data_IF_823658894724
#
_entry.id   IF_823658894724
#
_cell.length_a   1.000
_cell.length_b   1.000
_cell.length_c   1.000
_cell.angle_alpha   90.00
_cell.angle_beta   90.00
_cell.angle_gamma   90.00
#
_symmetry.space_group_name_H-M   'P 1'
#
loop_
_entity.id
_entity.type
_entity.pdbx_description
1 polymer ?
#
# COMPACT_ATOMS: atom_id res chain seq x y z
N UNK A 1 -22.19 13.40 -19.54
CA UNK A 1 -22.09 12.15 -19.28
C UNK A 1 -21.10 11.87 -18.33
N UNK A 2 -20.85 11.10 -17.37
CA UNK A 2 -20.51 10.36 -16.36
C UNK A 2 -18.58 10.21 -16.47
N UNK A 3 -17.71 10.91 -16.07
CA UNK A 3 -16.50 10.63 -15.45
C UNK A 3 -16.22 9.29 -15.24
N UNK A 4 -15.38 8.50 -16.12
CA UNK A 4 -15.46 7.10 -15.97
C UNK A 4 -15.03 6.51 -14.90
N UNK A 5 -16.28 6.10 -13.87
CA UNK A 5 -16.09 4.75 -12.54
C UNK A 5 -14.79 3.79 -13.33
N UNK A 6 -13.57 3.77 -13.45
CA UNK A 6 -12.59 3.05 -12.89
C UNK A 6 -13.08 1.70 -11.84
N UNK A 7 -13.42 0.79 -12.30
CA UNK A 7 -13.79 -0.30 -11.38
C UNK A 7 -12.80 -0.81 -10.58
N UNK A 8 -12.68 -0.66 -9.41
CA UNK A 8 -11.33 -0.97 -9.00
C UNK A 8 -11.10 -2.69 -8.97
N UNK A 9 -9.71 -2.66 -9.45
CA UNK A 9 -9.69 -4.62 -9.35
C UNK A 9 -10.12 -5.13 -8.26
N UNK A 10 -10.78 -6.08 -8.37
CA UNK A 10 -11.32 -6.70 -6.94
C UNK A 10 -11.34 -8.33 -7.10
N UNK A 11 -11.91 -8.65 -5.87
CA UNK A 11 -11.93 -10.37 -5.64
C UNK A 11 -10.68 -11.07 -6.14
N UNK A 12 -10.55 -12.07 -6.97
CA UNK A 12 -9.39 -13.20 -6.72
C UNK A 12 -8.51 -12.85 -7.95
N UNK A 13 -8.80 -11.98 -9.11
CA UNK A 13 -7.44 -11.18 -9.90
C UNK A 13 -6.68 -10.44 -8.51
N UNK A 14 -7.53 -9.01 -7.97
CA UNK A 14 -6.21 -8.55 -6.95
C UNK A 14 -5.54 -9.29 -5.94
N UNK A 15 -6.27 -10.55 -5.21
CA UNK A 15 -5.20 -11.43 -4.37
C UNK A 15 -4.14 -12.15 -5.09
N UNK A 16 -4.47 -12.37 -6.45
CA UNK A 16 -3.07 -13.13 -7.10
C UNK A 16 -2.84 -11.67 -7.49
N UNK A 17 -2.62 -10.73 -7.88
CA UNK A 17 -1.60 -9.92 -8.22
C UNK A 17 -0.79 -9.73 -7.19
N UNK A 18 -1.53 -9.32 -5.71
CA UNK A 18 -0.75 -9.09 -4.49
C UNK A 18 -0.07 -10.12 -3.89
N UNK A 19 -0.67 -11.31 -4.52
CA UNK A 19 0.39 -12.84 -3.56
C UNK A 19 1.29 -12.61 -4.88
N UNK A 20 1.49 -12.68 -6.11
CA UNK A 20 2.63 -12.88 -6.97
C UNK A 20 3.82 -11.31 -6.40
N UNK A 21 3.10 -10.31 -6.37
CA UNK A 21 3.80 -9.40 -6.15
C UNK A 21 5.11 -9.68 -4.89
N UNK A 22 4.01 -9.91 -3.72
CA UNK A 22 4.57 -10.25 -2.65
C UNK A 22 6.01 -11.80 -2.81
N UNK A 23 5.57 -12.25 -3.67
CA UNK A 23 6.42 -14.00 -3.78
C UNK A 23 7.23 -13.50 -5.26
N UNK A 24 7.71 -12.52 -6.05
CA UNK A 24 8.42 -12.37 -6.68
C UNK A 24 9.35 -11.00 -5.69
N UNK A 25 9.01 -10.13 -5.02
CA UNK A 25 10.11 -8.94 -4.44
C UNK A 25 10.60 -9.44 -3.25
N UNK A 26 9.76 -11.38 -2.52
CA UNK A 26 10.01 -11.48 -1.10
C UNK A 26 9.73 -10.28 0.05
N UNK A 27 8.59 -9.65 -0.34
CA UNK A 27 7.98 -8.76 0.50
C UNK A 27 6.71 -9.58 1.41
N UNK A 28 6.75 -9.36 2.74
CA UNK A 28 6.22 -9.59 3.73
C UNK A 28 4.36 -9.17 3.62
N UNK A 29 4.47 -8.13 3.26
CA UNK A 29 3.00 -7.77 2.65
C UNK A 29 2.52 -7.20 1.40
N UNK A 30 1.50 -6.89 1.30
CA UNK A 30 1.21 -5.86 0.11
C UNK A 30 -0.15 -5.32 -0.15
N UNK A 31 -0.54 -4.27 0.06
CA UNK A 31 -1.70 -3.27 0.48
C UNK A 31 -2.05 -2.92 -1.02
N UNK A 32 -3.37 -2.79 -1.46
CA UNK A 32 -3.39 -1.66 -3.09
C UNK A 32 -4.48 -0.86 -2.16
N UNK A 33 -4.34 0.46 -2.28
CA UNK A 33 -4.95 1.53 -2.15
C UNK A 33 -5.32 1.85 -3.45
N UNK A 34 -6.73 2.33 -2.89
CA UNK A 34 -7.59 3.23 -4.40
C UNK A 34 -8.11 4.28 -4.08
N UNK A 35 -8.01 5.13 -5.29
CA UNK A 35 -9.25 6.55 -4.80
C UNK A 35 -10.28 6.21 -4.68
N UNK A 36 -11.37 6.81 -3.60
CA UNK A 36 -12.72 6.70 -3.31
C UNK A 36 -12.97 8.48 -3.03
N UNK A 37 -13.29 9.61 -4.23
CA UNK A 37 -13.39 10.45 -3.66
C UNK A 37 -12.19 11.26 -3.55
N UNK A 38 -12.00 11.78 -2.07
CA UNK A 38 -11.04 12.80 -1.96
C UNK A 38 -10.44 12.07 -0.86
N UNK A 39 -10.40 10.63 -0.73
CA UNK A 39 -9.77 9.49 0.47
C UNK A 39 -9.12 8.75 -0.66
N UNK A 40 -7.94 8.21 0.04
CA UNK A 40 -7.41 6.78 0.04
C UNK A 40 -7.58 5.79 0.76
N UNK A 41 -7.90 4.85 0.54
CA UNK A 41 -8.78 3.38 1.05
C UNK A 41 -7.87 2.04 1.19
N UNK A 42 -7.59 1.51 1.75
CA UNK A 42 -7.38 0.05 1.03
C UNK A 42 -8.69 -0.65 0.70
N UNK A 43 -8.45 -1.74 -0.50
CA UNK A 43 -9.32 -2.20 -1.58
C UNK A 43 -9.00 -3.57 -1.38
N UNK A 44 -7.57 -3.53 -0.96
CA UNK A 44 -7.67 -5.41 -0.93
C UNK A 44 -5.65 -5.68 -0.46
N UNK A 45 -5.11 -6.43 0.38
CA UNK A 45 -3.88 -6.18 1.04
C UNK A 45 -4.19 -7.93 1.12
N UNK A 46 -2.68 -8.72 1.14
CA UNK A 46 -1.95 -9.82 0.93
C UNK A 46 -0.99 -9.89 1.84
N UNK A 47 -0.98 -10.95 2.99
CA UNK A 47 -0.07 -10.82 3.76
C UNK A 47 0.77 -12.04 4.06
N UNK A 48 1.77 -12.42 3.38
CA UNK A 48 3.11 -13.23 2.62
C UNK A 48 3.76 -13.69 4.41
N UNK A 49 3.71 -12.77 5.45
CA UNK A 49 4.52 -13.06 6.36
C UNK A 49 3.59 -12.86 7.92
N UNK A 50 3.06 -13.75 8.97
CA UNK A 50 1.93 -13.32 9.62
C UNK A 50 2.74 -12.48 10.92
N UNK A 51 4.07 -11.90 10.83
CA UNK A 51 4.20 -10.85 11.84
C UNK A 51 3.68 -9.43 11.38
N UNK A 52 3.47 -9.33 9.64
CA UNK A 52 2.78 -8.36 9.00
C UNK A 52 1.86 -8.30 9.28
N UNK A 53 0.91 -9.21 9.80
CA UNK A 53 -0.97 -8.93 9.45
C UNK A 53 -1.25 -8.06 10.38
N UNK A 54 -0.78 -7.80 11.59
CA UNK A 54 -1.13 -6.47 12.40
C UNK A 54 -0.87 -5.30 12.00
N UNK A 55 0.13 -4.80 11.19
CA UNK A 55 0.33 -4.08 10.29
C UNK A 55 -0.60 -3.23 9.53
N UNK A 56 -1.10 -4.68 8.65
CA UNK A 56 -2.37 -4.64 7.70
C UNK A 56 -3.47 -4.44 8.01
N UNK A 57 -3.70 -4.74 9.16
CA UNK A 57 -5.09 -5.07 9.72
C UNK A 57 -5.39 -3.58 10.52
N UNK A 58 -4.31 -2.94 10.92
CA UNK A 58 -4.47 -1.43 11.81
C UNK A 58 -4.34 -0.70 10.41
N UNK A 59 -3.35 -0.89 9.30
CA UNK A 59 -3.50 0.08 8.78
C UNK A 59 -5.19 0.35 7.38
N UNK A 60 -5.55 -0.87 7.59
CA UNK A 60 -7.16 -0.64 6.89
C UNK A 60 -8.09 -0.12 7.37
N UNK A 61 -7.92 0.70 8.53
CA UNK A 61 -8.50 1.64 9.40
C UNK A 61 -8.01 2.91 9.20
N UNK A 62 -7.00 3.12 8.37
CA UNK A 62 -6.26 4.32 8.07
C UNK A 62 -6.88 5.14 6.77
N UNK A 63 -7.41 6.05 6.68
CA UNK A 63 -7.76 6.98 5.58
C UNK A 63 -6.56 8.18 5.18
N UNK A 64 -6.41 8.46 4.10
CA UNK A 64 -5.39 9.11 3.26
C UNK A 64 -5.80 10.03 3.08
N UNK A 65 -5.29 10.98 2.74
CA UNK A 65 -5.78 12.27 1.80
C UNK A 65 -5.54 11.98 0.53
N UNK A 66 -6.28 12.03 -0.40
CA UNK A 66 -6.15 11.68 -1.74
C UNK A 66 -5.52 13.47 -2.45
N UNK A 67 -5.21 14.03 -2.02
CA UNK A 67 -4.91 15.57 -2.21
C UNK A 67 -3.60 16.02 -1.52
N UNK A 68 -3.02 14.95 -0.24
CA UNK A 68 -2.52 15.33 0.34
C UNK A 68 -1.19 15.19 -0.28
N UNK A 69 0.05 15.06 0.74
CA UNK A 69 1.39 14.66 0.24
C UNK A 69 2.17 14.02 1.28
N UNK A 70 1.14 12.91 1.04
CA UNK A 70 1.76 11.28 1.42
C UNK A 70 2.38 10.55 -0.09
N UNK A 71 3.28 9.78 0.05
CA UNK A 71 3.49 9.45 -0.42
C UNK A 71 2.76 8.58 -1.76
N UNK A 72 1.52 8.13 -1.40
CA UNK A 72 0.80 7.13 -1.61
C UNK A 72 0.06 8.22 -2.74
N UNK A 73 -0.39 9.00 -1.94
CA UNK A 73 -0.85 10.34 -2.93
C UNK A 73 -0.15 10.67 -4.02
N UNK A 74 0.98 10.92 -3.58
CA UNK A 74 2.30 11.33 -5.09
C UNK A 74 2.61 10.34 -6.02
N UNK A 75 2.91 8.93 -5.80
CA UNK A 75 2.56 7.77 -6.36
C UNK A 75 1.04 7.94 -7.20
N UNK A 76 0.77 7.89 -6.92
CA UNK A 76 -1.03 7.69 -7.28
C UNK A 76 -0.91 9.25 -8.78
N UNK A 77 -0.49 9.98 -8.24
CA UNK A 77 -0.43 11.70 -9.24
C UNK A 77 0.73 11.93 -10.21
N UNK A 78 1.91 11.53 -9.97
CA UNK A 78 3.02 11.60 -10.78
C UNK A 78 3.35 10.01 -11.55
N UNK A 79 2.31 8.82 -11.21
CA UNK A 79 2.86 7.55 -11.49
C UNK A 79 4.57 7.00 -11.52
N UNK A 80 5.08 7.91 -10.74
CA UNK A 80 6.57 8.13 -9.89
C UNK A 80 6.15 6.67 -9.18
N UNK A 81 7.13 5.24 -8.84
CA UNK A 81 7.43 4.94 -7.71
C UNK A 81 8.03 5.33 -6.75
N UNK A 82 7.82 4.91 -5.21
CA UNK A 82 8.37 5.89 -3.95
C UNK A 82 9.48 4.62 -3.31
N UNK A 83 10.39 4.46 -2.99
CA UNK A 83 10.89 3.66 -2.35
C UNK A 83 11.24 4.51 -0.38
N UNK A 84 10.76 3.74 0.46
CA UNK A 84 11.68 4.16 1.98
C UNK A 84 12.57 2.95 2.34
N UNK A 85 13.64 3.21 2.14
CA UNK A 85 14.73 2.13 2.38
C UNK A 85 14.76 2.38 3.89
N UNK A 86 14.22 3.07 4.73
CA UNK A 86 14.42 3.00 6.31
C UNK A 86 13.03 3.52 6.81
N UNK A 87 11.95 2.85 7.16
CA UNK A 87 10.70 3.36 7.77
C UNK A 87 11.10 3.74 8.91
N UNK A 88 12.22 3.63 9.40
CA UNK A 88 12.61 4.65 11.04
C UNK A 88 13.11 6.23 10.64
N UNK A 89 13.28 6.55 9.45
CA UNK A 89 14.13 7.67 8.80
C UNK A 89 12.41 8.08 7.96
N UNK A 90 11.65 7.78 7.81
CA UNK A 90 10.08 7.98 6.82
C UNK A 90 9.50 9.29 7.76
N UNK A 91 8.50 10.00 6.82
CA UNK A 91 7.68 10.96 7.46
C UNK A 91 6.54 9.85 6.88
N UNK A 92 6.32 8.35 7.15
CA UNK A 92 4.82 7.77 6.41
C UNK A 92 4.04 8.25 7.93
N UNK A 93 2.80 8.57 7.96
CA UNK A 93 1.58 8.74 8.64
C UNK A 93 1.71 7.64 9.48
N UNK A 94 1.68 6.39 9.13
CA UNK A 94 1.75 5.24 9.75
C UNK A 94 3.06 4.50 10.51
N UNK A 95 4.12 5.35 10.42
CA UNK A 95 5.43 4.91 11.08
C UNK A 95 5.62 4.06 12.19
N UNK A 96 5.01 4.92 13.25
CA UNK A 96 5.25 3.89 14.22
C UNK A 96 4.72 2.70 14.20
N UNK A 97 3.72 2.50 13.47
CA UNK A 97 2.79 1.04 13.12
C UNK A 97 3.72 0.63 12.90
N UNK A 98 4.21 0.77 11.77
CA UNK A 98 5.35 0.13 10.85
C UNK A 98 5.81 -0.85 11.15
N UNK A 99 6.88 0.37 12.35
CA UNK A 99 7.98 0.19 13.44
C UNK A 99 7.44 -0.89 14.74
N UNK A 100 6.54 -0.98 15.27
CA UNK A 100 5.85 -1.97 15.95
C UNK A 100 5.79 -2.71 15.41
N UNK A 101 5.12 -3.34 14.37
CA UNK A 101 5.11 -4.95 13.81
C UNK A 101 6.74 -4.96 12.93
N UNK A 102 7.50 -4.39 12.64
CA UNK A 102 8.52 -4.74 12.27
C UNK A 102 8.84 -4.33 11.01
N UNK A 103 8.34 -3.54 10.31
CA UNK A 103 8.63 -2.91 8.56
C UNK A 103 9.33 -2.37 8.87
N UNK A 104 10.44 -2.66 8.18
CA UNK A 104 11.48 -1.98 7.46
C UNK A 104 12.09 -1.05 6.39
N UNK A 105 11.40 -1.73 5.54
CA UNK A 105 11.26 -1.58 3.91
C UNK A 105 10.05 -1.06 3.12
N UNK A 106 9.22 0.14 2.84
CA UNK A 106 8.17 0.07 2.27
C UNK A 106 8.52 0.44 0.51
N UNK A 107 8.05 -0.27 -0.41
CA UNK A 107 8.23 0.59 -1.99
C UNK A 107 6.59 0.78 -1.85
N UNK A 108 6.35 1.29 -3.18
CA UNK A 108 4.90 1.91 -3.62
C UNK A 108 5.12 2.10 -5.33
N UNK A 109 4.05 1.54 -5.85
CA UNK A 109 4.33 1.97 -7.10
C UNK A 109 2.77 2.08 -7.66
N UNK A 110 2.24 2.67 -8.89
CA UNK A 110 1.16 2.71 -9.53
C UNK A 110 0.96 1.03 -9.72
N UNK A 111 -0.52 0.92 -10.17
CA UNK A 111 -0.68 -0.30 -10.19
C UNK A 111 -2.24 -0.54 -10.86
N UNK A 112 -2.36 -0.44 -11.88
CA UNK A 112 -3.65 0.09 -12.73
C UNK A 112 -4.30 0.94 -12.19
N UNK A 113 -5.51 1.35 -11.48
CA UNK A 113 -6.37 2.51 -11.07
C UNK A 113 -5.92 2.90 -9.70
N UNK A 114 -4.90 2.33 -9.03
CA UNK A 114 -4.56 2.38 -7.59
C UNK A 114 -3.11 2.63 -7.43
N UNK A 115 -2.47 2.44 -6.31
CA UNK A 115 -1.13 1.94 -6.10
C UNK A 115 -1.08 0.51 -4.75
N UNK A 116 -0.20 0.42 -5.72
CA UNK A 116 0.34 -1.38 -4.38
C UNK A 116 1.22 -0.87 -3.81
N UNK A 117 1.70 -1.24 -2.46
CA UNK A 117 2.25 -0.62 -1.55
C UNK A 117 2.35 -2.08 -0.37
N UNK A 118 3.81 -2.22 -0.50
CA UNK A 118 4.41 -3.53 0.01
C UNK A 118 5.63 -3.19 0.44
N UNK A 119 5.99 -4.11 1.65
CA UNK A 119 7.28 -4.16 2.30
C UNK A 119 7.48 -5.01 2.75
N UNK A 120 9.18 -5.26 3.38
CA UNK A 120 10.27 -6.20 4.34
C UNK A 120 10.25 -6.21 5.70
N UNK A 121 9.99 -7.13 6.32
CA UNK A 121 10.14 -7.19 8.26
C UNK A 121 11.49 -6.36 8.00
N UNK A 122 12.19 -5.32 8.90
CA UNK A 122 13.74 -5.45 9.48
C UNK A 122 13.93 -6.93 10.24
N UNK A 123 15.15 -7.48 10.01
CA UNK A 123 15.40 -8.36 10.80
C UNK A 123 16.06 -8.10 11.81
#
# INVERSE_FOLDING_TARGET
NTYGSTVPLTGRTLDAALKIRCDSTNAAYAIYWTRVNDEILDAGSWVANPKATGFVEASKKIKLDANGNGPIAIVKRTGESFFVPDVSASTLKRKELALQYGVGQIAMTTFEDGVVEFGTLSS
#
